data_IF_317455702804
#
_entry.id   IF_317455702804
#
_cell.length_a   1.000
_cell.length_b   1.000
_cell.length_c   1.000
_cell.angle_alpha   90.00
_cell.angle_beta   90.00
_cell.angle_gamma   90.00
#
_symmetry.space_group_name_H-M   'P 1'
#
loop_
_entity.id
_entity.type
_entity.pdbx_description
1 polymer ?
#
# COMPACT_ATOMS: atom_id res chain seq x y z
N UNK A 1 -30.93 -21.65 29.04
CA UNK A 1 -30.64 -20.10 29.15
C UNK A 1 -30.61 -18.89 27.86
N UNK A 2 -31.02 -18.00 27.55
CA UNK A 2 -31.12 -17.08 26.40
C UNK A 2 -30.27 -16.83 26.60
N UNK A 3 -29.08 -16.22 25.69
CA UNK A 3 -28.15 -15.47 25.65
C UNK A 3 -29.06 -13.76 25.48
N UNK A 4 -28.54 -12.76 25.45
CA UNK A 4 -29.40 -11.14 25.20
C UNK A 4 -28.82 -11.13 23.53
N UNK A 5 -29.59 -10.61 22.87
CA UNK A 5 -29.05 -9.98 21.85
C UNK A 5 -28.23 -8.43 22.07
N UNK A 6 -26.57 -8.91 21.65
CA UNK A 6 -26.00 -7.77 22.12
C UNK A 6 -26.16 -6.85 21.01
N UNK A 7 -26.60 -7.30 19.62
CA UNK A 7 -26.73 -6.29 19.11
C UNK A 7 -28.05 -4.82 19.23
N UNK A 8 -29.12 -5.69 19.85
CA UNK A 8 -30.16 -4.66 20.82
C UNK A 8 -29.95 -4.38 21.91
N UNK A 9 -28.92 -4.47 22.46
CA UNK A 9 -28.73 -4.25 24.17
C UNK A 9 -28.62 -3.01 24.50
N UNK A 10 -29.23 -2.14 24.66
CA UNK A 10 -29.38 -0.60 25.02
C UNK A 10 -28.33 -0.27 25.85
N UNK A 11 -27.02 -0.76 27.05
CA UNK A 11 -26.33 -0.22 27.34
C UNK A 11 -24.94 0.08 26.05
N UNK A 12 -24.81 -0.94 25.14
CA UNK A 12 -24.06 -1.01 24.19
C UNK A 12 -24.38 -0.30 23.04
N UNK A 13 -25.30 0.34 22.65
CA UNK A 13 -26.27 1.46 21.96
C UNK A 13 -26.40 3.09 22.34
N UNK A 14 -25.83 3.05 23.41
CA UNK A 14 -25.62 4.29 24.46
C UNK A 14 -24.48 4.19 24.15
N UNK A 15 -23.57 3.57 24.19
CA UNK A 15 -21.95 3.44 24.61
C UNK A 15 -21.32 3.66 22.97
N UNK A 16 -22.05 2.94 21.61
CA UNK A 16 -21.76 3.71 20.56
C UNK A 16 -22.03 4.83 20.11
N UNK A 17 -23.24 4.98 20.38
CA UNK A 17 -23.45 6.36 20.28
C UNK A 17 -22.73 7.85 20.88
N UNK A 18 -22.52 7.39 21.81
CA UNK A 18 -21.09 7.97 22.66
C UNK A 18 -19.64 8.57 22.05
N UNK A 19 -19.03 7.25 21.49
CA UNK A 19 -18.59 6.89 20.60
C UNK A 19 -18.26 7.34 19.39
N UNK A 20 -19.85 8.51 19.14
CA UNK A 20 -20.05 8.46 17.58
C UNK A 20 -20.46 7.69 16.26
N UNK A 21 -20.31 6.75 16.65
CA UNK A 21 -20.28 5.47 15.87
C UNK A 21 -21.69 5.40 14.72
N UNK A 22 -22.14 5.46 14.42
CA UNK A 22 -23.76 5.67 14.15
C UNK A 22 -24.50 3.95 13.03
N UNK A 23 -23.18 3.35 12.68
CA UNK A 23 -23.19 1.77 12.43
C UNK A 23 -22.74 0.90 12.89
N UNK A 24 -23.01 -0.37 13.19
CA UNK A 24 -22.82 -1.66 13.30
C UNK A 24 -21.38 -1.28 12.84
N UNK A 25 -20.04 -1.63 13.30
CA UNK A 25 -19.19 -2.17 12.87
C UNK A 25 -19.36 -3.15 12.06
N UNK A 26 -18.83 -2.89 10.23
CA UNK A 26 -18.48 -3.97 9.37
C UNK A 26 -17.14 -5.23 9.46
N UNK A 27 -17.22 -6.08 10.43
CA UNK A 27 -16.41 -6.73 11.16
C UNK A 27 -16.19 -8.20 9.90
N UNK A 28 -15.04 -7.93 8.97
CA UNK A 28 -14.66 -9.35 7.94
C UNK A 28 -13.59 -10.19 8.96
N UNK A 29 -14.29 -11.61 9.08
CA UNK A 29 -13.38 -12.65 9.39
C UNK A 29 -12.10 -12.33 8.53
N UNK A 30 -10.77 -12.77 10.11
CA UNK A 30 -9.68 -12.60 9.05
C UNK A 30 -9.41 -13.47 8.18
N UNK A 31 -9.24 -13.44 6.81
CA UNK A 31 -8.79 -14.52 6.51
C UNK A 31 -7.31 -14.59 5.86
N UNK A 32 -6.38 -15.79 5.96
CA UNK A 32 -4.86 -15.50 5.54
C UNK A 32 -4.40 -15.02 4.08
N UNK A 33 -5.17 -15.68 3.32
CA UNK A 33 -5.05 -15.08 1.71
C UNK A 33 -5.16 -13.72 1.38
N UNK A 34 -6.35 -13.18 2.19
CA UNK A 34 -6.83 -11.78 1.97
C UNK A 34 -5.58 -10.40 3.07
N UNK A 35 -5.51 -10.82 3.62
CA UNK A 35 -5.08 -10.50 5.06
C UNK A 35 -3.71 -10.68 5.40
N UNK A 36 -3.08 -9.31 6.15
CA UNK A 36 -1.60 -10.21 6.45
C UNK A 36 -1.73 -10.63 8.15
N UNK A 37 -0.82 -11.30 8.39
CA UNK A 37 -1.02 -11.81 9.51
C UNK A 37 -0.21 -10.59 10.71
N UNK A 38 -0.12 -10.65 12.08
CA UNK A 38 1.07 -9.81 12.16
C UNK A 38 2.19 -9.66 12.53
N UNK A 39 2.89 -10.65 12.04
CA UNK A 39 4.04 -11.24 11.68
C UNK A 39 4.33 -10.42 10.56
N UNK A 40 3.86 -11.21 9.61
CA UNK A 40 3.72 -10.42 8.15
C UNK A 40 4.13 -8.80 7.86
N UNK A 41 3.04 -8.10 8.74
CA UNK A 41 3.22 -6.31 9.05
C UNK A 41 4.71 -5.87 9.91
N UNK A 42 5.08 -6.84 10.68
CA UNK A 42 6.40 -6.75 11.29
C UNK A 42 7.38 -6.41 10.29
N UNK A 43 7.44 -7.91 9.72
CA UNK A 43 8.28 -8.18 8.71
C UNK A 43 8.56 -7.11 7.70
N UNK A 44 7.37 -6.55 7.08
CA UNK A 44 7.45 -5.86 6.23
C UNK A 44 8.15 -4.27 6.70
N UNK A 45 7.53 -4.07 7.48
CA UNK A 45 7.63 -2.64 7.94
C UNK A 45 9.25 -2.31 8.60
N UNK A 46 10.13 -3.72 9.42
CA UNK A 46 10.81 -3.51 10.03
C UNK A 46 12.23 -4.24 8.87
N UNK A 47 12.17 -5.22 8.54
CA UNK A 47 13.36 -5.59 7.66
C UNK A 47 13.55 -5.95 6.41
N UNK A 48 11.68 -5.51 6.12
CA UNK A 48 11.55 -5.87 4.28
C UNK A 48 11.29 -7.20 4.05
N UNK A 49 10.71 -7.57 2.63
CA UNK A 49 10.79 -9.37 2.49
C UNK A 49 11.55 -9.42 1.19
N UNK A 50 11.98 -10.35 0.74
CA UNK A 50 11.93 -10.91 -0.89
C UNK A 50 11.14 -11.80 -1.07
N UNK A 51 10.09 -11.17 -2.66
CA UNK A 51 9.57 -12.32 -3.21
C UNK A 51 9.90 -12.32 -4.74
N UNK A 52 9.13 -12.96 -5.55
CA UNK A 52 9.38 -13.33 -6.77
C UNK A 52 8.05 -12.02 -7.34
N UNK A 53 8.35 -10.75 -8.09
CA UNK A 53 7.80 -10.04 -8.97
C UNK A 53 6.07 -10.72 -9.12
N UNK A 54 5.98 -11.73 -9.60
CA UNK A 54 5.14 -12.21 -10.11
C UNK A 54 3.77 -13.06 -8.58
N UNK A 55 4.55 -12.51 -7.40
CA UNK A 55 3.91 -12.92 -6.48
C UNK A 55 2.81 -11.64 -6.05
N UNK A 56 2.92 -10.26 -6.49
CA UNK A 56 2.63 -8.97 -6.32
C UNK A 56 1.29 -8.90 -6.86
N UNK A 57 0.72 -8.35 -6.50
CA UNK A 57 -0.78 -8.14 -6.89
C UNK A 57 -0.48 -6.55 -7.78
N UNK A 58 -1.61 -6.24 -8.68
CA UNK A 58 -1.79 -4.81 -9.32
C UNK A 58 -2.86 -4.30 -8.86
N UNK A 59 -3.26 -3.17 -7.92
CA UNK A 59 -4.39 -2.73 -7.60
C UNK A 59 -5.22 -2.30 -8.90
N UNK A 60 -6.40 -1.40 -8.58
CA UNK A 60 -7.05 -0.74 -9.56
C UNK A 60 -6.51 1.04 -10.07
N UNK A 61 -5.69 1.05 -8.90
CA UNK A 61 -5.22 2.53 -9.22
C UNK A 61 -3.63 2.45 -9.70
N UNK A 62 -3.18 1.06 -9.99
CA UNK A 62 -2.17 0.54 -10.70
C UNK A 62 -0.66 0.72 -9.65
N UNK A 63 -1.01 0.50 -8.25
CA UNK A 63 -0.22 0.65 -6.88
C UNK A 63 0.17 -1.05 -6.74
N UNK A 64 1.09 -1.32 -6.52
CA UNK A 64 2.01 -2.21 -6.07
C UNK A 64 0.71 -3.16 -4.65
N UNK A 65 0.36 -4.31 -4.51
CA UNK A 65 -0.13 -4.46 -3.30
C UNK A 65 0.49 -5.98 -3.26
N UNK A 66 0.53 -6.67 -1.83
CA UNK A 66 0.23 -8.08 -1.58
C UNK A 66 -0.67 -8.33 -0.64
N UNK A 67 -1.46 -9.50 -0.82
CA UNK A 67 -2.96 -9.43 -0.43
C UNK A 67 -3.86 -8.41 -0.81
N UNK A 68 -4.82 -7.66 0.35
CA UNK A 68 -5.13 -6.62 0.83
C UNK A 68 -4.00 -5.12 1.15
N UNK A 69 -2.92 -5.56 0.95
CA UNK A 69 -2.06 -4.38 1.40
C UNK A 69 -1.27 -3.19 0.60
N UNK A 70 -0.99 -2.36 0.51
CA UNK A 70 -0.66 -1.66 -0.48
C UNK A 70 1.43 -1.58 -0.17
N UNK A 71 2.30 -1.78 -0.96
CA UNK A 71 3.43 -1.89 -0.26
C UNK A 71 4.48 -0.70 -1.69
N UNK A 72 5.61 -0.59 -1.02
CA UNK A 72 6.70 -0.41 -1.96
C UNK A 72 7.53 -1.43 -2.78
N UNK A 73 8.02 -1.47 -4.05
CA UNK A 73 8.75 -2.62 -4.11
C UNK A 73 10.11 -1.95 -5.04
N UNK A 74 11.16 -2.30 -4.68
CA UNK A 74 12.67 -2.23 -5.32
C UNK A 74 13.62 -3.26 -5.52
N UNK A 75 14.94 -2.95 -6.21
CA UNK A 75 15.75 -3.80 -6.60
C UNK A 75 17.04 -2.93 -5.29
N UNK A 76 17.28 -4.30 -4.91
CA UNK A 76 18.76 -3.83 -4.10
C UNK A 76 19.48 -3.02 -4.76
N UNK A 77 20.32 -3.05 -5.61
CA UNK A 77 21.07 -2.17 -6.04
C UNK A 77 20.40 -1.22 -7.15
N UNK A 78 18.95 -0.81 -7.12
CA UNK A 78 18.39 0.12 -7.47
C UNK A 78 18.51 2.06 -6.73
N UNK A 79 18.51 2.97 -7.25
CA UNK A 79 18.88 4.10 -5.75
C UNK A 79 17.03 4.66 -6.02
N UNK A 80 16.21 3.62 -6.71
CA UNK A 80 14.76 4.28 -6.46
C UNK A 80 13.96 3.28 -5.71
N UNK A 81 12.97 3.64 -5.55
CA UNK A 81 11.73 2.73 -5.20
C UNK A 81 10.14 2.95 -5.81
N UNK A 82 9.32 1.91 -6.12
CA UNK A 82 8.56 1.85 -6.94
C UNK A 82 6.79 1.44 -6.36
N UNK A 83 6.21 2.08 -6.09
CA UNK A 83 4.65 2.32 -5.69
C UNK A 83 3.58 1.45 -6.67
N UNK A 84 4.00 2.06 -7.93
CA UNK A 84 3.14 1.58 -8.83
C UNK A 84 3.43 0.58 -9.86
N UNK A 85 2.90 -0.52 -10.97
CA UNK A 85 3.59 -1.05 -11.74
C UNK A 85 3.60 0.29 -13.00
N UNK A 86 4.47 0.82 -13.18
CA UNK A 86 5.14 1.86 -14.20
C UNK A 86 6.22 1.13 -15.32
N UNK A 87 5.74 1.93 -16.38
CA UNK A 87 6.90 1.49 -17.26
C UNK A 87 8.48 0.90 -16.87
N UNK A 88 9.03 1.27 -15.89
CA UNK A 88 10.05 0.67 -15.60
C UNK A 88 10.21 -0.61 -15.05
N UNK A 89 9.19 -0.59 -14.14
CA UNK A 89 8.81 -2.25 -13.41
C UNK A 89 8.59 -3.32 -14.76
N UNK A 90 7.04 -2.97 -15.98
CA UNK A 90 7.21 -3.46 -16.75
C UNK A 90 8.07 -4.31 -17.50
N UNK A 91 9.32 -3.87 -17.13
CA UNK A 91 10.36 -4.09 -17.88
C UNK A 91 10.87 -4.86 -17.30
N UNK A 92 10.48 -5.60 -15.60
CA UNK A 92 11.05 -6.78 -15.41
C UNK A 92 10.54 -7.91 -15.35
N UNK A 93 11.63 -8.93 -15.44
CA UNK A 93 11.11 -10.18 -15.81
C UNK A 93 10.24 -10.68 -13.98
N UNK A 94 9.12 -11.05 -14.70
CA UNK A 94 8.41 -12.10 -13.39
C UNK A 94 8.92 -13.22 -12.79
N UNK A 95 9.77 -13.44 -12.51
CA UNK A 95 10.62 -14.43 -11.60
C UNK A 95 11.81 -13.36 -10.94
N UNK A 96 11.87 -11.81 -11.16
CA UNK A 96 12.65 -11.03 -10.50
C UNK A 96 12.29 -11.25 -9.16
N UNK A 97 13.85 -11.61 -8.58
CA UNK A 97 12.92 -11.29 -7.06
C UNK A 97 13.16 -9.97 -6.51
N UNK A 98 12.58 -9.23 -6.09
CA UNK A 98 12.18 -8.12 -5.72
C UNK A 98 12.09 -7.66 -3.67
N UNK A 99 12.81 -6.79 -3.34
CA UNK A 99 12.21 -6.14 -2.03
C UNK A 99 10.89 -5.35 -2.00
N UNK A 100 10.18 -5.39 -1.20
CA UNK A 100 8.97 -5.09 -0.71
C UNK A 100 8.93 -4.49 0.78
N UNK A 101 8.10 -3.45 0.98
CA UNK A 101 8.44 -3.11 2.67
C UNK A 101 6.74 -2.09 2.56
N UNK A 102 6.22 -2.07 3.75
CA UNK A 102 5.43 -1.22 4.09
C UNK A 102 5.88 0.12 4.83
N UNK A 103 7.30 0.18 5.18
CA UNK A 103 7.45 1.39 5.71
C UNK A 103 7.41 2.66 5.67
N UNK A 104 7.03 3.56 6.18
CA UNK A 104 6.54 5.09 5.64
C UNK A 104 7.60 5.81 5.95
N UNK A 105 8.22 5.79 6.72
CA UNK A 105 9.58 6.67 7.00
C UNK A 105 11.01 6.02 6.72
N UNK A 106 11.89 6.97 7.08
CA UNK A 106 13.32 6.07 7.46
C UNK A 106 14.14 5.56 5.44
N UNK A 107 15.22 4.83 5.86
CA UNK A 107 15.80 4.27 4.87
C UNK A 107 14.12 2.51 4.63
N UNK A 108 14.71 2.25 3.04
CA UNK A 108 13.94 1.24 2.71
C UNK A 108 14.88 0.13 3.54
N UNK A 109 14.44 -0.99 3.74
CA UNK A 109 14.87 -2.20 4.37
C UNK A 109 15.84 -2.93 3.20
N UNK A 110 16.79 -3.21 3.78
CA UNK A 110 17.41 -4.73 2.53
C UNK A 110 18.08 -5.50 3.50
N UNK A 111 16.78 -6.05 4.99
CA UNK A 111 17.06 -6.91 5.84
C UNK A 111 17.07 -6.95 7.13
N UNK A 112 17.40 -7.42 8.36
CA UNK A 112 16.84 -6.59 9.28
C UNK A 112 17.63 -5.83 10.24
N UNK A 113 18.73 -5.32 9.55
CA UNK A 113 20.10 -4.18 10.21
C UNK A 113 19.94 -3.31 9.13
N UNK A 114 19.62 -3.24 7.92
CA UNK A 114 20.40 -2.79 7.03
C UNK A 114 19.12 -2.20 6.48
N UNK A 115 19.31 -0.47 6.27
CA UNK A 115 18.41 0.37 5.64
C UNK A 115 19.24 0.83 4.49
N UNK A 116 18.53 1.52 3.04
CA UNK A 116 19.40 2.50 1.88
C UNK A 116 18.25 3.51 2.00
N UNK A 117 18.96 4.79 1.84
CA UNK A 117 17.96 5.79 1.27
C UNK A 117 17.93 6.01 -0.13
N UNK A 118 16.20 5.63 -0.50
CA UNK A 118 15.79 5.68 -2.07
C UNK A 118 14.91 6.83 -2.38
N UNK A 119 15.25 7.38 -3.59
CA UNK A 119 14.02 8.17 -4.33
C UNK A 119 12.79 7.49 -4.78
N UNK A 120 11.78 8.08 -5.01
CA UNK A 120 10.51 7.78 -5.24
C UNK A 120 10.60 7.74 -6.69
N UNK A 121 10.24 6.57 -7.34
CA UNK A 121 10.22 6.04 -9.46
C UNK A 121 9.06 7.44 -9.34
N UNK A 122 9.85 7.83 -10.35
CA UNK A 122 9.18 9.69 -11.30
C UNK A 122 8.37 9.03 -11.92
N UNK A 123 8.34 7.84 -13.20
CA UNK A 123 7.34 7.27 -13.41
C UNK A 123 6.19 6.59 -12.72
N UNK A 124 6.29 6.28 -11.12
CA UNK A 124 5.62 5.76 -10.59
C UNK A 124 4.80 7.25 -10.36
N UNK A 125 4.96 8.28 -10.05
CA UNK A 125 4.53 9.82 -9.40
C UNK A 125 3.03 10.37 -10.50
N UNK A 126 3.92 10.01 -12.04
CA UNK A 126 3.48 10.33 -13.25
C UNK A 126 2.33 9.40 -13.32
N UNK A 127 2.08 8.14 -13.25
CA UNK A 127 1.36 7.12 -13.78
C UNK A 127 0.36 7.53 -12.86
N UNK A 128 0.49 7.58 -11.57
CA UNK A 128 -0.60 7.52 -10.47
C UNK A 128 -1.25 9.34 -10.66
N UNK A 129 -0.87 10.24 -11.16
CA UNK A 129 -1.15 11.51 -11.02
C UNK A 129 -0.70 12.22 -9.73
N UNK A 130 0.13 11.74 -8.97
CA UNK A 130 0.51 12.30 -7.74
C UNK A 130 0.41 14.07 -7.58
N UNK A 131 -0.30 14.64 -7.19
CA UNK A 131 -0.18 15.96 -6.72
C UNK A 131 -0.07 16.64 -8.35
N UNK A 132 -0.58 15.87 -9.05
CA UNK A 132 -0.52 17.27 -10.36
C UNK A 132 0.92 16.60 -11.21
N UNK A 133 1.89 15.59 -10.68
CA UNK A 133 3.42 15.66 -11.09
C UNK A 133 3.33 15.50 -12.69
N UNK A 134 3.93 15.89 -13.32
CA UNK A 134 3.77 15.82 -14.92
C UNK A 134 5.67 15.55 -15.19
N UNK A 135 6.15 15.01 -16.09
CA UNK A 135 7.07 14.85 -16.58
C UNK A 135 7.68 15.22 -17.61
N UNK A 136 6.22 15.64 -19.11
CA UNK A 136 6.63 16.58 -20.05
C UNK A 136 5.93 18.13 -19.86
N UNK A 137 4.95 18.31 -19.58
CA UNK A 137 5.00 19.55 -19.04
C UNK A 137 5.99 20.68 -18.66
N UNK A 138 6.88 21.14 -20.10
CA UNK A 138 8.36 21.95 -19.65
C UNK A 138 7.68 23.20 -18.65
N UNK A 139 6.97 23.89 -18.17
CA UNK A 139 6.71 24.38 -17.67
C UNK A 139 6.21 24.09 -16.09
N UNK A 140 6.40 22.85 -15.55
CA UNK A 140 6.16 22.73 -14.26
C UNK A 140 7.48 21.58 -14.01
N UNK A 141 8.49 21.17 -14.75
CA UNK A 141 9.39 20.18 -14.32
C UNK A 141 10.06 20.48 -13.25
N UNK A 142 10.57 22.11 -12.70
CA UNK A 142 10.87 22.47 -11.46
C UNK A 142 10.33 22.03 -10.12
N UNK A 143 8.50 22.22 -10.68
CA UNK A 143 7.99 21.93 -9.83
C UNK A 143 7.89 20.39 -9.33
N UNK A 144 7.71 19.28 -10.21
CA UNK A 144 8.10 17.70 -10.60
C UNK A 144 9.23 17.17 -9.46
N UNK A 145 10.39 17.98 -10.28
CA UNK A 145 11.76 17.78 -9.46
C UNK A 145 11.56 17.87 -8.05
N UNK A 146 11.23 19.26 -7.83
CA UNK A 146 11.34 19.29 -5.88
C UNK A 146 9.91 17.98 -5.72
N UNK A 147 9.35 18.27 -6.30
CA UNK A 147 8.20 16.92 -5.33
C UNK A 147 8.78 15.54 -5.50
N UNK A 148 9.36 15.31 -6.28
CA UNK A 148 10.57 13.96 -6.23
C UNK A 148 11.32 13.73 -4.57
N UNK A 149 11.87 15.04 -4.33
CA UNK A 149 12.69 15.53 -3.79
C UNK A 149 12.34 14.96 -2.25
N UNK A 150 10.89 16.11 -2.35
CA UNK A 150 10.34 16.15 -0.84
C UNK A 150 9.11 15.16 -0.93
N UNK A 151 9.22 13.99 -1.36
CA UNK A 151 8.39 12.85 -1.51
C UNK A 151 8.15 12.04 -0.08
N UNK A 152 7.07 12.11 0.35
CA UNK A 152 6.94 11.09 1.43
C UNK A 152 6.23 10.01 1.53
N UNK A 153 6.30 8.85 1.44
CA UNK A 153 5.80 7.44 1.60
C UNK A 153 5.12 7.72 3.23
N UNK A 154 4.84 8.28 4.14
CA UNK A 154 4.11 8.59 4.95
C UNK A 154 2.44 9.15 4.32
N UNK A 155 2.52 10.45 3.71
CA UNK A 155 1.65 11.09 3.48
C UNK A 155 1.08 10.59 1.96
N UNK A 156 2.10 9.76 1.11
CA UNK A 156 1.74 8.58 -0.25
C UNK A 156 0.55 8.18 0.74
N UNK A 157 0.90 7.10 1.87
CA UNK A 157 -0.30 6.02 2.34
C UNK A 157 -1.19 6.78 2.65
N UNK A 158 -1.47 7.82 3.38
CA UNK A 158 -2.35 8.70 3.72
C UNK A 158 -3.42 9.43 2.23
N UNK A 159 -3.22 9.24 1.01
CA UNK A 159 -4.11 9.31 0.61
C UNK A 159 -4.65 8.50 -0.11
N UNK A 160 -3.42 7.47 -0.27
CA UNK A 160 -3.38 6.08 -0.75
C UNK A 160 -3.94 5.09 0.47
N UNK A 161 -5.15 5.33 1.34
CA UNK A 161 -5.26 4.17 2.20
C UNK A 161 -4.81 2.86 2.31
N UNK A 162 -3.71 2.46 3.14
CA UNK A 162 -3.15 1.00 3.10
C UNK A 162 -4.19 -0.09 2.57
N UNK A 163 -5.14 0.04 3.24
CA UNK A 163 -6.04 -0.77 3.44
C UNK A 163 -7.59 -0.82 3.53
N UNK A 164 -9.12 -0.87 3.19
CA UNK A 164 -9.17 -2.14 2.19
C UNK A 164 -8.96 -1.40 0.77
N UNK A 165 -8.39 -2.21 0.04
CA UNK A 165 -8.24 -1.95 -1.11
C UNK A 165 -8.65 -2.96 -1.74
N UNK A 166 -9.64 -3.04 -2.98
CA UNK A 166 -10.00 -4.18 -3.69
C UNK A 166 -9.35 -3.83 -4.46
N UNK A 167 -8.71 -5.30 -5.11
CA UNK A 167 -7.73 -5.53 -6.56
C UNK A 167 -8.55 -5.53 -7.60
N UNK A 168 -8.21 -5.68 -8.85
CA UNK A 168 -8.59 -5.29 -10.12
C UNK A 168 -9.41 -6.76 -10.34
N UNK A 169 -9.21 -7.64 -9.92
CA UNK A 169 -9.92 -8.79 -9.78
C UNK A 169 -11.24 -9.25 -9.05
N UNK A 170 -10.79 -8.39 -7.62
CA UNK A 170 -12.08 -8.39 -7.29
C UNK A 170 -13.26 -7.41 -7.30
N UNK A 171 -12.47 -6.36 -7.57
CA UNK A 171 -13.49 -5.25 -8.92
C UNK A 171 -14.52 -5.84 -9.67
N UNK A 172 -13.74 -6.92 -10.75
CA UNK A 172 -14.45 -7.42 -12.06
C UNK A 172 -15.20 -8.58 -11.56
N UNK A 173 -14.72 -9.66 -10.61
CA UNK A 173 -16.15 -10.51 -9.83
C UNK A 173 -17.24 -9.44 -9.12
N UNK A 174 -16.71 -8.51 -8.66
CA UNK A 174 -18.12 -7.67 -8.34
C UNK A 174 -19.42 -7.31 -9.50
N UNK A 175 -18.92 -7.07 -10.49
CA UNK A 175 -19.40 -6.95 -11.54
C UNK A 175 -20.09 -7.50 -12.57
N UNK A 176 -19.75 -9.20 -11.84
CA UNK A 176 -20.54 -10.42 -12.90
C UNK A 176 -21.70 -11.32 -11.91
#
# INVERSE_FOLDING_TARGET
>A
MQLPDFTEFEPFRELRLAMGARKTGHFELFNAEKHLTGKERSELDQQGRQLPLARLKRFADHTWGLKNTRLVVYLENAGDYHLAQCPVTDAWSASQTVWISTRRTGGLPVGPQQEQQREVCAHCLQLLGYKGFDLQRNRKIAYSKNLVKTFSREEFFRIYTLYPVQGMAEKLAENE
#
